data_IF_561005012990
#
_entry.id   IF_561005012990
#
_cell.length_a   1.000
_cell.length_b   1.000
_cell.length_c   1.000
_cell.angle_alpha   90.00
_cell.angle_beta   90.00
_cell.angle_gamma   90.00
#
_symmetry.space_group_name_H-M   'P 1'
#
loop_
_entity.id
_entity.type
_entity.pdbx_description
1 polymer ?
#
# COMPACT_ATOMS: atom_id res chain seq x y z
N UNK A 1 5.83 -24.59 -21.64
CA UNK A 1 4.62 -25.57 -21.65
C UNK A 1 3.61 -24.93 -21.15
N UNK A 2 2.62 -24.51 -21.08
CA UNK A 2 1.23 -23.96 -21.03
C UNK A 2 0.70 -25.19 -19.57
N UNK A 3 0.59 -24.86 -19.01
CA UNK A 3 0.33 -25.48 -17.65
C UNK A 3 -1.02 -24.95 -18.20
N UNK A 4 -2.01 -26.00 -18.77
CA UNK A 4 -3.64 -26.14 -18.64
C UNK A 4 -3.76 -27.81 -18.45
N UNK A 5 -3.83 -27.55 -17.05
CA UNK A 5 -3.84 -28.84 -16.33
C UNK A 5 -4.74 -28.95 -14.40
N UNK A 6 -5.56 -29.72 -14.98
CA UNK A 6 -6.63 -29.77 -13.53
C UNK A 6 -6.30 -29.55 -12.27
N UNK A 7 -6.87 -28.93 -11.33
CA UNK A 7 -7.04 -28.81 -10.15
C UNK A 7 -6.63 -27.47 -9.13
N UNK A 8 -7.92 -26.69 -8.67
CA UNK A 8 -7.90 -25.74 -7.52
C UNK A 8 -6.60 -24.73 -7.88
N UNK A 9 -6.31 -23.84 -8.96
CA UNK A 9 -5.74 -22.87 -8.81
C UNK A 9 -5.84 -22.05 -7.88
N UNK A 10 -4.80 -22.15 -6.40
CA UNK A 10 -5.00 -20.92 -5.13
C UNK A 10 -5.19 -19.84 -5.71
N UNK A 11 -6.36 -19.06 -5.33
CA UNK A 11 -6.71 -17.59 -6.48
C UNK A 11 -5.34 -16.72 -6.37
N UNK A 12 -4.22 -16.96 -5.67
CA UNK A 12 -2.71 -16.05 -5.55
C UNK A 12 -1.61 -16.15 -5.96
N UNK A 13 -1.56 -16.33 -7.41
CA UNK A 13 -0.52 -17.24 -8.29
C UNK A 13 -0.48 -16.02 -9.71
N UNK A 14 -1.54 -14.89 -9.76
CA UNK A 14 -1.56 -14.24 -10.92
C UNK A 14 -0.04 -13.51 -11.43
N UNK A 15 -0.01 -12.44 -10.24
CA UNK A 15 1.44 -11.46 -10.24
C UNK A 15 2.52 -12.14 -10.47
N UNK A 16 2.44 -13.71 -9.67
CA UNK A 16 3.37 -14.95 -10.26
C UNK A 16 3.53 -15.28 -11.14
N UNK A 17 3.00 -15.22 -11.82
CA UNK A 17 2.95 -15.51 -13.58
C UNK A 17 3.64 -14.84 -13.92
N UNK A 18 4.54 -15.34 -15.43
CA UNK A 18 5.40 -14.46 -16.09
C UNK A 18 4.22 -14.43 -17.11
N UNK A 19 3.74 -14.86 -17.82
CA UNK A 19 2.84 -14.99 -18.86
C UNK A 19 2.07 -13.32 -18.35
N UNK A 20 1.76 -12.96 -17.11
CA UNK A 20 0.78 -11.74 -17.41
C UNK A 20 1.61 -10.34 -17.12
N UNK A 21 3.16 -10.44 -16.62
CA UNK A 21 4.18 -9.39 -17.00
C UNK A 21 4.37 -9.24 -18.65
N UNK A 22 4.78 -10.58 -18.87
CA UNK A 22 5.05 -10.37 -20.28
C UNK A 22 3.94 -9.83 -20.88
N UNK A 23 2.46 -10.27 -20.75
CA UNK A 23 1.43 -9.27 -21.44
C UNK A 23 1.66 -7.82 -21.06
N UNK A 24 1.96 -6.93 -19.94
CA UNK A 24 1.93 -5.73 -19.67
C UNK A 24 2.94 -4.91 -21.29
N UNK A 25 2.33 -3.94 -21.71
CA UNK A 25 2.63 -2.86 -22.61
C UNK A 25 4.05 -2.33 -21.44
N UNK A 26 2.96 -0.97 -20.92
CA UNK A 26 4.11 -1.00 -20.03
C UNK A 26 5.27 -1.38 -19.06
N UNK A 27 6.64 -0.09 -19.02
CA UNK A 27 7.58 -0.83 -18.00
C UNK A 27 7.65 -0.47 -16.80
N UNK A 28 7.17 0.46 -16.30
CA UNK A 28 6.12 0.85 -15.09
C UNK A 28 4.71 0.51 -14.91
N UNK A 29 4.62 0.33 -13.64
CA UNK A 29 3.43 -0.83 -13.21
C UNK A 29 2.71 -0.80 -12.12
N UNK A 30 1.57 0.12 -11.92
CA UNK A 30 1.77 0.70 -11.02
C UNK A 30 -0.06 -0.41 -10.40
N UNK A 31 0.85 -0.86 -9.33
CA UNK A 31 -0.53 -1.93 -8.67
C UNK A 31 -1.61 -1.44 -7.71
N UNK A 32 -3.00 -1.41 -7.89
CA UNK A 32 -3.41 -1.05 -6.50
C UNK A 32 -4.43 -2.06 -6.22
N UNK A 33 -5.14 -1.93 -5.09
CA UNK A 33 -6.33 -2.84 -4.51
C UNK A 33 -7.18 -1.66 -3.99
N UNK A 34 -8.30 -2.34 -3.60
CA UNK A 34 -9.38 -1.02 -2.87
C UNK A 34 -9.29 -1.02 -1.54
N UNK A 35 -8.07 -1.55 -0.84
CA UNK A 35 -7.92 -1.00 0.67
C UNK A 35 -7.09 -0.32 0.56
N UNK A 36 -7.22 1.20 -0.30
CA UNK A 36 -6.00 2.52 -0.34
C UNK A 36 -7.04 3.53 -1.21
N UNK A 37 -6.07 4.16 -0.82
CA UNK A 37 -6.46 5.26 -2.04
C UNK A 37 -4.91 6.34 -2.78
N UNK A 38 -5.06 6.77 -3.91
CA UNK A 38 -4.28 7.72 -4.07
C UNK A 38 -4.43 9.38 -3.76
N UNK A 39 -3.87 9.76 -2.98
CA UNK A 39 -3.98 10.84 -2.17
C UNK A 39 -3.60 12.16 -3.12
N UNK A 40 -4.77 13.20 -3.50
CA UNK A 40 -4.30 14.06 -4.87
C UNK A 40 -3.82 15.28 -4.26
N UNK A 41 -3.58 15.34 -3.47
CA UNK A 41 -2.88 16.24 -2.30
C UNK A 41 -1.80 16.13 -2.31
N UNK A 42 -0.80 15.33 -2.22
CA UNK A 42 0.89 14.33 -1.91
C UNK A 42 1.25 15.40 -3.07
N UNK A 43 2.55 16.35 -2.57
CA UNK A 43 3.60 16.59 -3.00
C UNK A 43 4.43 15.98 -4.08
N UNK A 44 4.11 14.54 -3.95
CA UNK A 44 4.80 13.28 -4.22
C UNK A 44 3.25 13.16 -5.61
N UNK A 45 3.99 12.81 -6.89
CA UNK A 45 3.73 12.27 -8.29
C UNK A 45 4.41 10.44 -8.60
N UNK A 46 3.74 9.56 -9.54
CA UNK A 46 3.71 8.56 -9.47
C UNK A 46 5.66 8.51 -10.20
N UNK A 47 5.43 9.75 -10.76
CA UNK A 47 6.95 9.89 -11.79
C UNK A 47 7.80 9.75 -10.80
N UNK A 48 8.01 10.44 -9.39
CA UNK A 48 8.97 10.34 -8.47
C UNK A 48 9.83 9.26 -8.20
N UNK A 49 9.12 8.38 -8.50
CA UNK A 49 9.34 6.89 -8.29
C UNK A 49 9.75 5.51 -9.30
N UNK A 50 9.50 6.55 -10.60
CA UNK A 50 9.51 5.55 -11.64
C UNK A 50 11.27 5.04 -12.16
N UNK A 51 12.23 5.90 -11.68
CA UNK A 51 13.59 5.41 -11.43
C UNK A 51 13.74 4.10 -10.10
N UNK A 52 13.29 3.87 -9.45
CA UNK A 52 13.13 2.81 -8.74
C UNK A 52 12.34 0.99 -9.73
N UNK A 53 13.54 0.11 -9.42
CA UNK A 53 12.91 -0.52 -9.75
C UNK A 53 11.01 -1.58 -9.41
N UNK A 54 11.35 -1.03 -7.59
CA UNK A 54 10.32 -1.50 -7.01
C UNK A 54 10.11 -0.62 -5.75
N UNK A 55 9.04 -0.38 -5.56
CA UNK A 55 8.14 0.55 -4.25
C UNK A 55 7.10 -0.06 -3.85
N UNK A 56 6.93 -0.27 -2.87
CA UNK A 56 5.63 -0.31 -1.92
C UNK A 56 5.28 0.49 -1.18
N UNK A 57 4.19 0.58 0.12
CA UNK A 57 4.28 1.38 1.14
C UNK A 57 5.09 0.84 2.26
N UNK A 58 5.44 1.48 3.58
CA UNK A 58 6.45 1.25 4.66
C UNK A 58 6.15 0.04 5.12
N UNK A 59 7.20 -0.66 5.54
CA UNK A 59 6.94 -2.48 6.05
C UNK A 59 8.29 -2.22 7.04
N UNK A 60 8.24 -3.64 7.48
CA UNK A 60 9.17 -3.86 8.43
C UNK A 60 10.21 -4.76 8.24
N UNK A 61 9.98 -5.42 6.99
CA UNK A 61 10.82 -6.49 6.58
C UNK A 61 11.75 -5.90 5.87
N UNK A 62 13.25 -6.90 5.38
CA UNK A 62 13.98 -6.36 4.51
C UNK A 62 14.97 -4.93 4.97
N UNK A 63 14.99 -5.02 6.32
CA UNK A 63 15.77 -3.53 6.52
C UNK A 63 14.88 -1.70 5.71
N UNK A 64 13.44 -2.13 5.72
CA UNK A 64 12.45 -1.15 5.07
C UNK A 64 12.68 -0.83 3.80
N UNK A 65 13.53 -1.84 3.07
CA UNK A 65 13.46 -1.83 1.42
C UNK A 65 12.67 -2.33 0.70
N UNK A 66 12.57 -1.45 -0.25
CA UNK A 66 11.19 -2.24 -1.54
C UNK A 66 9.55 -1.68 -0.54
N UNK A 67 9.56 -2.36 0.01
CA UNK A 67 7.82 -1.82 1.03
C UNK A 67 7.22 -2.54 0.89
N UNK A 68 5.76 -3.18 1.04
CA UNK A 68 5.03 -3.76 0.93
C UNK A 68 4.18 -3.67 0.16
N UNK A 69 3.95 -4.45 -0.91
CA UNK A 69 3.28 -4.25 -2.21
C UNK A 69 1.81 -4.94 -2.35
N UNK A 70 1.23 -5.19 -0.78
CA UNK A 70 -0.25 -5.52 -1.04
C UNK A 70 -1.06 -4.66 -1.25
N UNK A 71 -1.29 -3.38 -0.73
CA UNK A 71 -2.15 -2.58 -1.66
C UNK A 71 -1.89 -1.38 -2.28
N UNK A 72 -0.56 -1.15 -2.64
CA UNK A 72 0.02 0.15 -3.39
C UNK A 72 1.30 -1.02 -3.90
N UNK A 73 1.99 -0.57 -5.02
CA UNK A 73 3.31 -0.80 -5.58
C UNK A 73 3.54 -0.39 -6.49
N UNK A 74 4.73 0.04 -7.12
CA UNK A 74 5.14 0.44 -8.34
C UNK A 74 6.34 -0.04 -8.97
N UNK A 75 6.29 -1.06 -9.82
CA UNK A 75 7.38 -2.20 -10.47
C UNK A 75 7.88 -1.58 -11.69
N UNK A 76 9.06 -2.53 -11.57
CA UNK A 76 9.37 -2.51 -13.40
C UNK A 76 9.37 -4.16 -13.64
N UNK A 77 8.50 -3.90 -14.95
CA UNK A 77 8.06 -5.12 -16.11
C UNK A 77 8.91 -6.03 -16.11
N UNK A 78 9.93 -5.71 -16.80
CA UNK A 78 11.20 -6.42 -17.12
C UNK A 78 11.93 -6.77 -15.73
N UNK A 79 12.26 -5.82 -14.68
CA UNK A 79 12.76 -6.26 -13.42
C UNK A 79 11.45 -8.11 -12.32
N UNK A 80 10.33 -7.70 -12.55
CA UNK A 80 10.14 -8.27 -12.60
C UNK A 80 9.86 -9.95 -13.56
N UNK A 81 9.61 -9.94 -14.27
CA UNK A 81 10.65 -10.92 -15.61
C UNK A 81 11.84 -11.55 -14.81
N UNK A 82 12.94 -10.80 -14.59
CA UNK A 82 14.03 -11.35 -14.80
C UNK A 82 14.39 -12.14 -12.92
N UNK A 83 13.28 -11.42 -12.19
CA UNK A 83 13.21 -12.28 -10.84
C UNK A 83 12.74 -13.78 -10.96
N UNK A 84 11.38 -13.51 -11.92
CA UNK A 84 10.53 -14.59 -12.43
C UNK A 84 11.65 -16.16 -13.46
N UNK A 85 12.71 -15.66 -13.87
CA UNK A 85 13.73 -16.49 -14.78
C UNK A 85 14.60 -17.22 -13.42
N UNK A 86 14.91 -16.39 -12.83
CA UNK A 86 15.79 -16.51 -11.43
C UNK A 86 15.56 -17.35 -10.96
N UNK A 87 14.26 -17.52 -10.46
CA UNK A 87 13.37 -18.47 -9.92
C UNK A 87 13.40 -19.57 -10.05
N UNK A 88 13.06 -19.62 -11.59
CA UNK A 88 12.54 -20.74 -12.34
C UNK A 88 13.78 -21.87 -12.20
N UNK A 89 14.96 -21.34 -12.23
CA UNK A 89 16.33 -21.93 -12.68
C UNK A 89 16.97 -21.40 -14.14
N UNK A 90 16.10 -20.43 -14.84
CA UNK A 90 16.64 -20.23 -16.11
C UNK A 90 18.33 -19.47 -16.21
N UNK A 91 18.86 -19.92 -16.66
CA UNK A 91 20.14 -19.32 -16.80
C UNK A 91 21.31 -20.22 -15.70
N UNK A 92 20.59 -21.04 -14.73
CA UNK A 92 21.94 -22.05 -14.08
C UNK A 92 22.18 -21.44 -12.74
N UNK A 93 21.80 -20.08 -12.29
CA UNK A 93 22.11 -19.80 -10.94
C UNK A 93 21.17 -19.34 -10.20
N UNK A 94 19.88 -20.84 -10.42
CA UNK A 94 19.17 -20.60 -10.01
C UNK A 94 18.19 -20.07 -8.37
N UNK A 95 17.42 -19.85 -8.27
CA UNK A 95 16.27 -19.16 -6.57
C UNK A 95 15.41 -20.82 -6.67
N UNK A 96 14.83 -20.26 -4.97
CA UNK A 96 13.40 -21.43 -5.16
C UNK A 96 12.22 -20.52 -5.95
N UNK A 97 11.69 -21.01 -6.67
CA UNK A 97 10.61 -21.21 -7.57
C UNK A 97 9.51 -20.40 -5.97
N UNK A 98 8.42 -19.69 -6.70
CA UNK A 98 7.58 -19.41 -5.65
C UNK A 98 6.30 -20.44 -5.70
N UNK A 99 6.70 -20.81 -4.01
CA UNK A 99 5.30 -21.91 -4.04
C UNK A 99 3.91 -22.12 -2.99
N UNK A 100 3.81 -20.55 -2.80
CA UNK A 100 3.06 -20.15 -2.68
C UNK A 100 2.48 -19.98 -1.24
N UNK A 101 3.92 -20.12 -0.21
CA UNK A 101 3.59 -20.37 1.43
C UNK A 101 4.27 -18.42 1.44
N UNK A 102 5.01 -17.84 0.99
CA UNK A 102 4.58 -16.40 1.42
C UNK A 102 4.20 -15.50 0.38
N UNK A 103 4.17 -14.16 1.28
CA UNK A 103 3.60 -13.21 -0.05
C UNK A 103 3.86 -12.61 -1.04
N UNK A 104 3.44 -12.46 -2.14
CA UNK A 104 4.04 -12.59 -3.57
C UNK A 104 5.26 -11.31 -3.34
N UNK A 105 4.64 -10.07 -2.53
CA UNK A 105 5.50 -8.97 -2.32
C UNK A 105 6.91 -9.09 -1.92
N UNK A 106 6.92 -10.20 -0.77
CA UNK A 106 8.53 -10.85 -0.31
C UNK A 106 9.07 -11.29 -0.83
N UNK A 107 8.60 -12.15 -1.62
CA UNK A 107 8.78 -13.28 -2.74
C UNK A 107 10.38 -12.09 -4.02
N UNK A 108 9.16 -10.66 -4.44
CA UNK A 108 9.84 -10.22 -5.29
C UNK A 108 11.02 -9.49 -4.56
N UNK A 109 10.43 -8.53 -3.29
CA UNK A 109 11.83 -7.68 -3.04
C UNK A 109 12.76 -8.86 -2.07
N UNK A 110 12.36 -9.97 -1.50
CA UNK A 110 13.59 -10.99 -1.08
C UNK A 110 14.80 -11.22 -2.20
N UNK A 111 13.73 -11.80 -3.16
CA UNK A 111 14.93 -12.57 -4.57
C UNK A 111 15.49 -11.11 -5.47
N UNK A 112 15.09 -10.25 -4.99
CA UNK A 112 15.80 -8.91 -5.75
C UNK A 112 16.99 -8.59 -4.67
N UNK A 113 16.65 -8.61 -3.73
CA UNK A 113 17.77 -8.51 -2.98
C UNK A 113 19.04 -9.60 -3.01
N UNK A 114 18.85 -10.53 -2.75
CA UNK A 114 19.69 -11.98 -3.01
C UNK A 114 19.96 -11.65 -4.53
N UNK A 115 19.99 -11.41 -5.59
CA UNK A 115 20.35 -11.34 -6.80
C UNK A 115 21.05 -9.93 -7.06
N UNK A 116 21.11 -9.31 -6.13
CA UNK A 116 22.19 -8.08 -5.77
C UNK A 116 23.35 -8.38 -5.24
N UNK A 117 22.78 -9.17 -3.91
CA UNK A 117 24.57 -9.84 -2.92
C UNK A 117 24.90 -10.56 -3.65
N UNK A 118 24.51 -11.58 -4.98
CA UNK A 118 25.24 -12.33 -5.85
C UNK A 118 25.76 -11.77 -6.81
N UNK A 119 25.54 -10.37 -6.68
CA UNK A 119 26.05 -9.65 -8.24
C UNK A 119 25.64 -10.14 -9.24
N UNK A 120 24.62 -10.64 -9.84
CA UNK A 120 24.09 -10.85 -10.67
C UNK A 120 22.79 -9.66 -11.06
N UNK A 121 22.70 -8.60 -10.19
CA UNK A 121 21.77 -7.70 -11.21
C UNK A 121 22.32 -6.64 -10.10
N UNK A 122 21.42 -5.36 -10.17
CA UNK A 122 21.90 -4.21 -9.55
C UNK A 122 20.58 -2.98 -9.16
N UNK A 123 19.82 -4.20 -8.79
CA UNK A 123 18.53 -4.06 -8.70
C UNK A 123 18.10 -2.50 -7.55
N UNK A 124 17.21 -1.50 -8.09
CA UNK A 124 16.93 -0.08 -7.04
C UNK A 124 16.06 -0.44 -6.13
N UNK A 125 15.84 -1.24 -5.38
CA UNK A 125 14.98 -0.88 -4.64
C UNK A 125 14.45 0.45 -3.49
N UNK A 126 13.19 0.71 -3.40
CA UNK A 126 12.89 1.78 -2.25
C UNK A 126 13.60 1.70 -1.04
N UNK A 127 14.62 2.74 -0.89
CA UNK A 127 15.12 3.22 0.32
C UNK A 127 13.52 2.95 1.38
N UNK A 128 14.03 3.16 3.03
CA UNK A 128 12.51 3.39 3.28
C UNK A 128 12.19 5.14 4.02
N UNK A 129 13.03 5.71 3.48
CA UNK A 129 12.49 7.00 3.06
C UNK A 129 11.47 7.20 2.26
N UNK A 130 11.94 6.68 1.07
CA UNK A 130 11.03 6.36 -0.33
C UNK A 130 10.00 6.16 0.15
N UNK A 131 9.93 4.88 0.72
CA UNK A 131 8.81 4.01 1.16
C UNK A 131 7.96 5.26 1.90
N UNK A 132 8.32 5.65 2.40
CA UNK A 132 7.52 6.63 3.58
C UNK A 132 6.97 7.71 2.82
N UNK A 133 7.78 8.23 1.89
CA UNK A 133 7.42 8.98 0.74
C UNK A 133 5.61 8.58 0.23
N UNK A 134 6.24 7.21 -0.40
CA UNK A 134 5.43 6.67 -1.32
C UNK A 134 4.16 6.32 -0.54
N UNK A 135 3.96 5.96 0.87
CA UNK A 135 2.57 5.39 1.13
C UNK A 135 2.83 5.89 2.98
N UNK A 136 3.81 6.07 3.34
CA UNK A 136 3.89 6.44 4.73
C UNK A 136 3.38 7.52 5.42
N UNK A 137 2.36 7.24 7.00
CA UNK A 137 1.86 8.15 7.88
C UNK A 137 2.92 8.41 8.71
N UNK A 138 3.69 8.04 9.02
CA UNK A 138 4.71 7.93 10.28
C UNK A 138 5.45 9.73 10.80
N UNK A 139 5.78 10.19 9.67
CA UNK A 139 5.79 11.86 9.71
C UNK A 139 5.12 12.76 9.92
N UNK A 140 3.71 12.25 9.72
CA UNK A 140 2.11 13.10 10.20
C UNK A 140 2.20 12.25 12.05
N UNK A 141 2.24 11.52 11.91
CA UNK A 141 2.03 10.44 13.15
C UNK A 141 3.04 10.96 14.13
N UNK A 142 4.38 10.98 13.45
CA UNK A 142 5.58 12.13 14.86
C UNK A 142 5.25 13.65 14.90
N UNK A 143 4.70 14.30 13.96
CA UNK A 143 4.23 15.53 13.94
C UNK A 143 3.27 16.26 15.08
N UNK A 144 2.28 14.88 15.27
CA UNK A 144 0.97 15.31 15.79
C UNK A 144 0.61 14.28 16.36
N UNK A 145 1.36 13.46 17.11
CA UNK A 145 1.20 12.27 18.16
C UNK A 145 1.62 12.63 19.11
N UNK A 146 0.53 12.74 20.15
CA UNK A 146 0.82 13.37 21.79
C UNK A 146 0.64 14.50 22.05
N UNK A 147 -0.37 15.50 21.45
CA UNK A 147 -0.52 16.75 21.93
C UNK A 147 -1.90 16.27 22.20
N UNK A 148 -2.13 16.69 23.63
CA UNK A 148 -3.29 16.84 24.10
C UNK A 148 -4.50 17.89 23.51
N UNK A 149 -5.81 17.72 23.05
CA UNK A 149 -6.45 18.76 22.11
C UNK A 149 -6.98 19.01 22.72
N UNK A 150 -5.89 20.45 23.47
CA UNK A 150 -6.43 21.54 23.91
C UNK A 150 -6.14 22.96 23.10
N UNK A 151 -4.98 22.36 22.45
CA UNK A 151 -4.93 24.22 21.38
C UNK A 151 -5.22 23.75 19.80
N UNK A 152 -6.15 23.96 19.56
CA UNK A 152 -6.88 23.71 18.34
C UNK A 152 -7.04 24.27 17.40
N UNK A 153 -6.17 24.57 16.02
CA UNK A 153 -6.91 24.79 14.63
C UNK A 153 -5.97 25.42 13.98
N UNK A 154 -4.85 26.20 14.30
CA UNK A 154 -4.09 27.30 13.63
C UNK A 154 -3.09 26.60 13.01
N UNK A 155 -2.36 25.61 14.12
CA UNK A 155 -0.83 25.37 13.57
C UNK A 155 -0.43 23.91 13.00
N UNK A 156 -1.71 23.24 13.24
CA UNK A 156 -1.67 21.72 12.25
C UNK A 156 -1.75 21.80 11.26
N UNK A 157 -2.49 22.80 10.27
CA UNK A 157 -2.61 22.81 8.71
C UNK A 157 -1.83 23.51 8.27
N UNK A 158 -0.90 24.29 8.27
CA UNK A 158 0.40 24.28 8.05
C UNK A 158 1.71 23.61 7.75
N UNK A 159 1.70 23.23 9.32
CA UNK A 159 2.90 21.76 9.54
C UNK A 159 2.15 20.79 8.94
N UNK A 160 0.68 20.42 8.20
CA UNK A 160 0.09 19.09 7.34
C UNK A 160 1.01 19.44 5.92
N UNK A 161 0.01 20.20 5.36
CA UNK A 161 1.02 20.77 4.38
C UNK A 161 2.49 20.79 4.07
N UNK A 162 3.07 21.29 5.08
CA UNK A 162 4.71 21.64 4.88
C UNK A 162 5.61 19.86 4.87
N UNK A 163 5.06 19.17 5.96
CA UNK A 163 4.96 17.67 5.73
C UNK A 163 4.38 16.93 4.45
N UNK A 164 3.54 17.35 3.82
CA UNK A 164 2.81 17.32 2.86
C UNK A 164 2.22 15.03 3.36
N UNK A 165 1.29 15.12 2.58
CA UNK A 165 1.03 13.86 2.18
C UNK A 165 1.66 12.67 1.48
N UNK A 166 1.60 11.23 1.85
CA UNK A 166 2.61 10.50 0.81
C UNK A 166 1.68 10.00 0.09
N UNK A 167 1.59 9.91 -1.41
CA UNK A 167 1.46 9.77 -2.81
C UNK A 167 0.25 8.67 -2.72
N UNK A 168 0.63 7.85 -1.63
CA UNK A 168 -0.90 6.46 -1.14
C UNK A 168 -1.12 6.81 -0.12
N UNK A 169 -2.54 6.34 0.34
CA UNK A 169 -2.36 5.76 1.76
C UNK A 169 -3.23 4.83 1.34
N UNK A 170 -3.28 3.54 2.68
CA UNK A 170 -3.78 2.04 2.91
C UNK A 170 -4.46 1.77 4.21
N UNK A 171 -5.16 1.25 4.14
CA UNK A 171 -6.22 0.85 4.38
C UNK A 171 -6.56 1.26 5.88
N UNK A 172 -7.41 1.02 6.69
CA UNK A 172 -8.19 1.62 7.84
C UNK A 172 -7.72 3.17 8.61
N UNK A 173 -5.98 2.96 8.51
CA UNK A 173 -5.26 4.00 9.29
C UNK A 173 -5.17 3.74 10.91
N UNK A 174 -5.65 2.57 11.62
CA UNK A 174 -6.26 2.45 13.03
C UNK A 174 -5.28 2.80 14.09
N UNK A 175 -4.08 2.52 13.73
CA UNK A 175 -2.48 2.57 14.74
C UNK A 175 -2.48 4.36 15.38
N UNK A 176 -3.40 5.20 14.07
CA UNK A 176 -3.39 6.45 14.06
C UNK A 176 -3.89 7.38 15.08
N UNK A 177 -3.68 7.95 15.80
CA UNK A 177 -4.40 8.88 17.10
C UNK A 177 -5.20 9.72 15.88
N UNK A 178 -6.55 9.99 16.79
CA UNK A 178 -7.89 10.91 16.32
C UNK A 178 -7.35 12.12 15.38
N UNK A 179 -6.80 12.97 16.04
CA UNK A 179 -6.01 13.92 15.89
C UNK A 179 -4.82 13.92 13.87
N UNK A 180 -4.32 13.10 14.10
CA UNK A 180 -3.11 12.68 13.05
C UNK A 180 -4.18 12.29 11.89
N UNK A 181 -5.31 10.91 12.26
CA UNK A 181 -6.38 10.02 11.33
C UNK A 181 -7.49 11.77 10.74
N UNK A 182 -7.77 12.53 11.50
CA UNK A 182 -8.80 13.61 10.51
C UNK A 182 -7.47 14.62 9.55
N UNK A 183 -6.63 14.76 10.75
CA UNK A 183 -5.35 15.53 9.58
C UNK A 183 -4.71 14.70 7.98
N UNK A 184 -5.16 13.33 7.86
CA UNK A 184 -4.92 12.80 6.64
C UNK A 184 -5.94 12.83 6.21
N UNK A 185 -7.12 12.81 6.66
CA UNK A 185 -8.34 12.87 6.35
C UNK A 185 -8.49 14.05 4.99
N UNK A 186 -8.38 14.79 6.09
CA UNK A 186 -8.31 16.47 5.24
C UNK A 186 -7.69 16.92 3.88
N UNK A 187 -6.22 15.94 4.54
CA UNK A 187 -5.45 16.30 3.54
C UNK A 187 -5.38 15.17 2.18
N UNK A 188 -6.40 14.12 2.53
CA UNK A 188 -6.27 12.82 1.67
C UNK A 188 -7.92 12.08 1.73
N UNK A 189 -9.00 13.51 1.27
CA UNK A 189 -10.54 13.05 1.44
C UNK A 189 -10.61 11.74 0.36
N UNK A 190 -10.26 11.60 -0.46
CA UNK A 190 -10.56 10.26 -1.20
C UNK A 190 -10.54 8.70 -0.61
N UNK A 191 -9.56 8.89 0.72
CA UNK A 191 -9.56 7.66 1.52
C UNK A 191 -10.66 7.50 2.18
N UNK A 192 -11.54 8.71 2.28
CA UNK A 192 -12.75 8.80 2.73
C UNK A 192 -14.03 8.06 1.95
N UNK A 193 -14.23 7.69 1.15
CA UNK A 193 -14.96 7.18 0.23
C UNK A 193 -14.74 5.47 0.39
N UNK A 194 -13.66 5.57 0.86
CA UNK A 194 -13.00 3.43 1.06
C UNK A 194 -13.49 3.23 2.28
N UNK A 195 -13.53 3.98 3.41
CA UNK A 195 -14.49 3.67 4.44
C UNK A 195 -15.17 4.76 5.05
N UNK A 196 -16.56 4.29 4.63
CA UNK A 196 -17.30 5.38 5.00
C UNK A 196 -17.84 5.15 6.67
N UNK A 197 -17.60 3.91 7.18
CA UNK A 197 -17.42 3.66 8.77
C UNK A 197 -16.59 4.37 9.58
N UNK A 198 -15.49 4.76 8.52
CA UNK A 198 -14.01 4.94 9.73
C UNK A 198 -14.13 6.46 9.89
N UNK A 199 -14.93 7.34 9.62
CA UNK A 199 -15.17 8.67 9.96
C UNK A 199 -16.27 8.96 11.22
N UNK A 200 -16.79 7.79 11.89
CA UNK A 200 -18.16 7.81 12.68
C UNK A 200 -16.96 7.51 13.68
N UNK A 201 -16.57 8.64 14.99
CA UNK A 201 -15.76 8.83 16.00
C UNK A 201 -16.27 6.92 16.96
N UNK A 202 -17.43 6.95 16.71
CA UNK A 202 -18.23 5.75 17.61
C UNK A 202 -17.68 4.49 16.89
N UNK A 203 -17.69 4.66 15.30
CA UNK A 203 -17.13 3.45 15.03
C UNK A 203 -15.81 2.94 15.03
N UNK A 204 -14.87 3.99 15.00
CA UNK A 204 -13.63 3.54 15.03
C UNK A 204 -12.93 4.76 15.90
N UNK A 205 -12.41 4.38 17.19
CA UNK A 205 -11.71 5.53 18.14
C UNK A 205 -11.28 4.91 19.44
N UNK A 206 -10.38 5.62 20.42
CA UNK A 206 -10.07 5.15 21.82
C UNK A 206 -11.78 4.30 22.68
N UNK A 207 -12.45 4.63 22.31
CA UNK A 207 -13.47 3.73 22.61
C UNK A 207 -14.66 3.96 22.10
N UNK A 208 -15.03 2.88 20.55
CA UNK A 208 -16.29 2.39 20.22
C UNK A 208 -17.24 2.03 20.64
N UNK A 209 -18.30 2.74 20.22
CA UNK A 209 -19.87 2.59 20.28
C UNK A 209 -20.78 2.23 19.29
N UNK A 210 -20.91 0.71 19.36
CA UNK A 210 -21.33 -0.07 18.37
C UNK A 210 -22.93 0.06 18.08
N UNK A 211 -23.82 0.66 18.80
CA UNK A 211 -25.13 1.16 18.24
C UNK A 211 -25.24 2.04 17.38
N UNK A 212 -23.91 2.95 18.38
CA UNK A 212 -23.90 4.76 17.25
C UNK A 212 -23.37 4.37 15.94
N UNK A 213 -22.23 3.72 15.87
CA UNK A 213 -21.36 3.20 14.74
C UNK A 213 -22.45 1.95 13.75
N UNK A 214 -23.20 1.30 13.86
CA UNK A 214 -24.35 1.23 13.45
C UNK A 214 -25.31 2.22 12.59
N UNK A 215 -26.03 3.08 13.67
CA UNK A 215 -26.49 4.09 13.16
C UNK A 215 -25.91 5.17 11.89
N UNK A 216 -24.83 4.74 11.49
CA UNK A 216 -23.92 5.75 10.72
C UNK A 216 -23.36 5.19 9.28
N UNK A 217 -23.87 3.41 9.54
CA UNK A 217 -23.27 2.88 8.19
C UNK A 217 -25.06 2.90 7.36
N UNK A 218 -24.92 3.26 6.72
CA UNK A 218 -26.11 3.08 5.72
C UNK A 218 -26.70 2.15 5.41
N UNK A 219 -25.53 0.85 5.10
CA UNK A 219 -26.28 -0.61 4.65
C UNK A 219 -26.56 -1.37 6.01
N UNK A 220 -26.50 -0.93 7.24
CA UNK A 220 -26.80 -1.21 8.43
C UNK A 220 -27.99 -0.94 9.13
N UNK A 221 -28.69 -0.03 8.88
CA UNK A 221 -29.73 0.90 8.77
C UNK A 221 -31.29 0.34 8.43
N UNK A 222 -32.16 0.06 8.73
CA UNK A 222 -33.28 -1.11 8.53
C UNK A 222 -33.48 -0.35 7.03
N UNK A 223 -34.65 -1.51 6.71
CA UNK A 223 -34.55 -1.23 4.73
C UNK A 223 -35.56 0.00 4.78
N UNK A 224 -36.32 0.44 5.72
CA UNK A 224 -37.57 1.39 5.52
C UNK A 224 -37.05 3.11 5.50
N UNK A 225 -35.84 3.16 5.68
CA UNK A 225 -35.38 4.26 6.52
C UNK A 225 -34.06 4.85 4.92
N UNK A 226 -33.84 3.63 4.38
CA UNK A 226 -32.69 3.79 2.74
C UNK A 226 -33.28 4.59 2.21
N UNK A 227 -34.61 5.62 2.41
CA UNK A 227 -34.78 6.62 1.21
C UNK A 227 -34.45 7.88 1.23
N UNK A 228 -33.20 8.10 0.94
CA UNK A 228 -33.06 9.60 1.34
C UNK A 228 -31.33 10.05 0.84
N UNK A 229 -30.59 8.71 0.15
CA UNK A 229 -29.23 9.24 0.33
C UNK A 229 -28.40 8.54 1.41
N UNK A 230 -28.56 7.84 2.20
CA UNK A 230 -28.84 6.22 2.48
C UNK A 230 -29.63 5.28 1.79
#
# INVERSE_FOLDING_TARGET
>A
KHILGNEKQKPKLLLVDRWIWEQMKAENVFLFSGNGAICGNSHFVLQNFTSLDYVGIPWWRHDHMGGDGSTHSLRKKSVMIDVLKYTSGEGGAGGKPYDGNEREDIFYVRNMIEMNQKGLSNFQLASSEQTEHFGGTSKLQSAFGDKDATDKYAIDKYEAERIGAPLVLSGTLPNLSYHVRDTVLELCPEIKVIFPALHDPHCFGAKPDGEKCAESICALRDSSERKGGC
#
